data_IF_692956033712
#
_entry.id   IF_692956033712
#
_cell.length_a   1.000
_cell.length_b   1.000
_cell.length_c   1.000
_cell.angle_alpha   90.00
_cell.angle_beta   90.00
_cell.angle_gamma   90.00
#
_symmetry.space_group_name_H-M   'P 1'
#
loop_
_entity.id
_entity.type
_entity.pdbx_description
1 polymer ?
#
# COMPACT_ATOMS: atom_id res chain seq x y z
N UNK A 1 -0.53 27.54 35.12
CA UNK A 1 -0.19 26.16 35.30
C UNK A 1 -0.02 26.10 33.76
N UNK A 2 1.28 25.76 32.92
CA UNK A 2 1.53 25.31 31.67
C UNK A 2 1.40 24.00 32.16
N UNK A 3 0.70 23.16 31.14
CA UNK A 3 0.79 21.68 30.92
C UNK A 3 1.49 21.27 30.53
N UNK A 4 2.74 20.62 31.10
CA UNK A 4 3.50 19.72 30.90
C UNK A 4 3.22 18.76 29.83
N UNK A 5 3.40 18.95 28.38
CA UNK A 5 3.15 17.57 27.52
C UNK A 5 3.97 17.06 27.85
N UNK A 6 3.38 15.54 28.09
CA UNK A 6 4.13 14.72 29.18
C UNK A 6 5.43 14.10 28.19
N UNK A 7 6.73 14.00 28.84
CA UNK A 7 7.95 13.79 27.88
C UNK A 7 7.36 12.33 27.79
N UNK A 8 8.36 11.88 26.90
CA UNK A 8 7.92 10.23 26.05
C UNK A 8 8.57 9.63 26.94
N UNK A 9 7.80 8.75 26.87
CA UNK A 9 7.82 6.92 27.72
C UNK A 9 9.11 6.69 27.88
N UNK A 10 9.00 6.55 26.37
CA UNK A 10 10.36 5.21 26.30
C UNK A 10 11.94 5.65 26.33
N UNK A 11 12.11 7.15 25.55
CA UNK A 11 13.29 7.58 26.07
C UNK A 11 13.78 8.45 26.82
N UNK A 12 12.27 9.31 27.68
CA UNK A 12 12.68 9.79 28.76
C UNK A 12 13.13 11.38 28.62
N UNK A 13 13.83 12.42 27.42
CA UNK A 13 14.70 12.71 26.80
C UNK A 13 14.01 13.83 26.18
N UNK A 14 12.61 13.22 25.02
CA UNK A 14 12.24 14.74 24.11
C UNK A 14 10.76 14.50 24.55
N UNK A 15 10.02 15.73 24.37
CA UNK A 15 8.65 15.82 24.10
C UNK A 15 8.08 14.94 23.56
N UNK A 16 7.03 14.17 24.15
CA UNK A 16 6.11 13.49 23.29
C UNK A 16 5.03 14.27 22.39
N UNK A 17 5.05 13.53 21.51
CA UNK A 17 3.78 14.35 20.23
C UNK A 17 2.82 13.20 20.06
N UNK A 18 2.72 12.47 20.54
CA UNK A 18 1.66 11.40 20.28
C UNK A 18 1.19 10.92 21.19
N UNK A 19 0.04 10.16 21.35
CA UNK A 19 -0.59 9.69 22.47
C UNK A 19 -0.78 7.70 22.31
N UNK A 20 0.11 6.61 22.40
CA UNK A 20 -0.07 5.18 21.97
C UNK A 20 -1.63 4.70 23.18
N UNK A 21 -2.81 4.92 22.67
CA UNK A 21 -4.30 4.59 23.25
C UNK A 21 -3.74 2.84 23.48
N UNK A 22 -3.24 2.37 22.53
CA UNK A 22 -2.97 0.63 22.86
C UNK A 22 -2.39 0.47 24.12
N UNK A 23 -1.41 0.92 24.79
CA UNK A 23 -1.01 0.70 26.19
C UNK A 23 -1.02 2.25 27.01
N UNK A 24 -1.74 3.23 26.85
CA UNK A 24 -1.58 4.52 27.22
C UNK A 24 -0.47 5.23 27.80
N UNK A 25 0.40 5.24 26.37
CA UNK A 25 1.63 5.60 26.60
C UNK A 25 2.16 6.85 25.42
N UNK A 26 2.60 8.22 25.96
CA UNK A 26 2.93 9.39 25.43
C UNK A 26 4.19 8.53 24.80
N UNK A 27 4.54 9.27 23.69
CA UNK A 27 5.64 9.04 22.91
C UNK A 27 6.80 10.16 21.93
N UNK A 28 7.55 10.64 21.87
CA UNK A 28 8.32 11.29 21.07
C UNK A 28 8.12 10.74 19.70
N UNK A 29 8.21 11.81 18.11
CA UNK A 29 8.32 11.13 17.18
C UNK A 29 9.07 9.87 16.21
N UNK A 30 10.17 9.53 17.20
CA UNK A 30 11.58 8.83 16.92
C UNK A 30 10.88 7.27 17.53
N UNK A 31 11.05 7.57 18.63
CA UNK A 31 10.49 6.37 19.52
C UNK A 31 9.04 5.76 19.11
N UNK A 32 8.23 6.62 18.80
CA UNK A 32 6.75 5.73 17.89
C UNK A 32 7.51 5.53 16.65
N UNK A 33 7.90 6.15 15.62
CA UNK A 33 8.54 5.47 14.56
C UNK A 33 9.32 4.28 14.49
N UNK A 34 10.29 4.01 15.46
CA UNK A 34 10.47 2.74 15.95
C UNK A 34 10.06 1.71 16.37
N UNK A 35 9.10 1.92 17.20
CA UNK A 35 8.21 1.08 17.73
C UNK A 35 6.97 0.69 16.80
N UNK A 36 7.08 1.71 15.48
CA UNK A 36 5.95 0.90 14.38
C UNK A 36 7.08 -0.02 13.36
N UNK A 37 8.52 0.47 12.70
CA UNK A 37 8.80 -0.68 12.40
C UNK A 37 9.59 -1.49 13.33
N UNK A 38 9.08 -1.64 14.56
CA UNK A 38 9.28 -2.76 15.37
C UNK A 38 8.28 -4.20 15.17
N UNK A 39 7.46 -3.67 15.16
CA UNK A 39 5.73 -4.40 14.91
C UNK A 39 6.27 -4.51 13.67
N UNK A 40 6.13 -3.95 12.52
CA UNK A 40 6.91 -4.86 10.92
C UNK A 40 7.61 -5.48 11.24
N UNK A 41 8.94 -6.07 11.47
CA UNK A 41 9.43 -6.59 11.79
C UNK A 41 9.12 -7.82 12.63
N UNK A 42 8.84 -7.63 13.43
CA UNK A 42 8.50 -8.91 14.44
C UNK A 42 7.56 -9.56 13.84
N UNK A 43 6.67 -8.90 13.04
CA UNK A 43 5.43 -9.62 12.26
C UNK A 43 6.04 -10.36 10.74
N UNK A 44 6.55 -9.93 10.21
CA UNK A 44 7.53 -10.40 9.35
C UNK A 44 8.29 -11.37 9.86
N UNK A 45 8.89 -11.70 10.92
CA UNK A 45 9.35 -13.16 11.60
C UNK A 45 8.50 -13.81 11.87
N UNK A 46 7.96 -13.29 12.79
CA UNK A 46 6.45 -14.43 13.90
C UNK A 46 5.88 -15.43 12.41
N UNK A 47 5.58 -14.51 11.21
CA UNK A 47 4.87 -15.19 10.36
C UNK A 47 5.78 -15.80 9.31
N UNK A 48 7.07 -15.76 9.21
CA UNK A 48 8.34 -16.12 8.36
C UNK A 48 7.71 -15.88 6.99
N UNK A 49 7.08 -14.28 6.95
CA UNK A 49 6.73 -13.70 5.70
C UNK A 49 7.60 -14.15 4.15
N UNK A 50 9.17 -14.00 4.89
CA UNK A 50 10.23 -13.30 3.18
C UNK A 50 11.39 -14.71 4.45
N UNK A 51 12.06 -14.87 3.41
CA UNK A 51 13.67 -15.48 3.96
C UNK A 51 14.53 -14.73 3.48
N UNK A 52 16.21 -15.34 3.89
CA UNK A 52 17.27 -13.94 3.04
C UNK A 52 17.45 -14.44 1.92
N UNK A 53 17.74 -13.10 0.96
CA UNK A 53 18.11 -13.90 -0.17
C UNK A 53 16.39 -14.25 -1.03
N UNK A 54 15.43 -13.18 0.01
CA UNK A 54 14.06 -13.95 -1.40
C UNK A 54 13.93 -12.10 -2.42
N UNK A 55 13.29 -12.52 -3.25
CA UNK A 55 13.06 -11.11 -3.86
C UNK A 55 11.69 -10.80 -3.44
N UNK A 56 11.77 -9.23 -2.65
CA UNK A 56 10.51 -8.96 -2.24
C UNK A 56 9.72 -7.65 -3.09
N UNK A 57 8.68 -7.80 -3.89
CA UNK A 57 7.46 -7.16 -4.25
C UNK A 57 7.04 -6.87 -3.31
N UNK A 58 6.58 -5.52 -3.41
CA UNK A 58 6.30 -4.06 -2.76
C UNK A 58 5.05 -3.69 -3.29
N UNK A 59 4.25 -3.94 -3.35
CA UNK A 59 2.87 -3.17 -4.22
C UNK A 59 2.32 -1.43 -3.78
N UNK A 60 2.98 -0.41 -4.30
CA UNK A 60 3.13 0.45 -4.54
C UNK A 60 2.27 1.81 -5.03
N UNK A 61 1.15 1.95 -4.17
CA UNK A 61 0.10 3.13 -4.69
C UNK A 61 0.39 4.30 -4.65
N UNK A 62 1.42 4.94 -4.08
CA UNK A 62 1.41 6.34 -3.39
C UNK A 62 0.84 6.85 -2.17
N UNK A 63 0.18 6.05 -1.80
CA UNK A 63 -0.42 6.17 -0.13
C UNK A 63 -0.33 5.74 0.56
N UNK A 64 0.04 6.74 1.60
CA UNK A 64 0.62 6.55 3.12
C UNK A 64 0.89 5.02 3.52
N UNK A 65 -0.02 4.05 3.67
CA UNK A 65 -0.03 2.60 4.13
C UNK A 65 1.12 2.24 3.18
N UNK A 66 1.32 2.37 1.97
CA UNK A 66 2.07 1.44 1.10
C UNK A 66 3.54 2.04 1.03
N UNK A 67 3.60 3.18 0.68
CA UNK A 67 4.64 3.85 0.96
C UNK A 67 5.60 3.86 2.80
N UNK A 68 4.75 3.94 3.68
CA UNK A 68 5.64 3.66 4.76
C UNK A 68 5.97 2.32 4.74
N UNK A 69 5.25 1.54 4.24
CA UNK A 69 5.51 -0.11 4.29
C UNK A 69 6.93 -0.09 3.41
N UNK A 70 7.27 0.59 3.00
CA UNK A 70 8.35 0.57 1.72
C UNK A 70 9.22 1.15 2.26
N UNK A 71 9.58 2.03 3.16
CA UNK A 71 10.21 2.77 3.64
C UNK A 71 10.53 1.91 4.95
N UNK A 72 10.03 1.05 5.46
CA UNK A 72 9.71 0.31 7.00
C UNK A 72 10.90 -0.84 6.67
N UNK A 73 10.28 -1.64 5.32
CA UNK A 73 11.36 -2.70 4.66
C UNK A 73 12.33 -2.34 4.33
N UNK A 74 12.88 -1.39 3.53
CA UNK A 74 13.71 -0.69 3.17
C UNK A 74 14.88 -0.78 4.19
N UNK A 75 14.46 -0.13 4.95
CA UNK A 75 15.21 0.18 6.34
C UNK A 75 15.66 -1.16 7.67
N UNK A 76 14.78 -2.11 7.14
CA UNK A 76 15.08 -3.90 7.51
C UNK A 76 16.28 -4.24 6.70
N UNK A 77 15.97 -4.32 5.26
CA UNK A 77 16.89 -5.11 4.32
C UNK A 77 18.20 -4.54 3.94
N UNK A 78 18.44 -3.05 4.75
CA UNK A 78 19.81 -2.62 4.99
C UNK A 78 20.44 -3.36 5.89
N UNK A 79 20.15 -4.35 6.51
CA UNK A 79 20.46 -5.76 7.64
C UNK A 79 20.62 -6.78 7.35
N UNK A 80 19.93 -7.71 5.82
CA UNK A 80 19.12 -8.36 5.32
C UNK A 80 19.27 -8.21 4.01
N UNK A 81 20.21 -8.88 3.25
CA UNK A 81 20.15 -8.48 1.61
C UNK A 81 19.56 -9.27 0.70
N UNK A 82 18.26 -8.54 1.33
CA UNK A 82 16.94 -9.33 0.08
C UNK A 82 16.75 -8.55 -0.67
N UNK A 83 16.25 -8.79 -1.93
CA UNK A 83 16.06 -7.67 -3.08
C UNK A 83 14.37 -6.66 -2.97
N UNK A 84 14.96 -5.74 -2.96
CA UNK A 84 13.25 -4.84 -2.84
C UNK A 84 13.11 -4.04 -4.50
N UNK A 85 11.30 -4.88 -4.69
CA UNK A 85 11.07 -3.70 -5.82
C UNK A 85 9.97 -3.31 -5.73
N UNK A 86 9.76 -2.17 -6.37
CA UNK A 86 8.28 -1.63 -5.89
C UNK A 86 7.55 -1.67 -7.38
N UNK A 87 6.49 -2.03 -7.34
CA UNK A 87 5.30 -2.23 -8.26
C UNK A 87 4.38 -1.65 -8.00
N UNK A 88 4.08 -0.15 -9.19
CA UNK A 88 2.86 0.28 -9.29
C UNK A 88 1.60 -0.35 -9.99
N UNK A 89 0.61 -0.55 -9.85
CA UNK A 89 -0.65 -0.88 -11.13
C UNK A 89 -1.16 0.12 -11.63
N UNK A 90 -1.45 0.85 -13.02
CA UNK A 90 -2.55 1.71 -13.49
C UNK A 90 -3.32 1.45 -13.80
N UNK A 91 -4.92 1.40 -12.82
CA UNK A 91 -5.87 0.37 -13.39
C UNK A 91 -6.64 1.28 -14.69
N UNK A 92 -6.21 2.51 -14.84
CA UNK A 92 -6.87 3.43 -16.39
C UNK A 92 -8.03 3.93 -16.40
N UNK A 93 -7.87 4.45 -14.21
CA UNK A 93 -9.40 5.28 -14.51
C UNK A 93 -9.22 6.78 -14.55
N UNK A 94 -9.74 7.13 -15.40
CA UNK A 94 -9.71 8.77 -15.66
C UNK A 94 -9.30 9.96 -14.34
N UNK A 95 -8.48 10.68 -14.50
CA UNK A 95 -7.99 11.65 -12.93
C UNK A 95 -8.13 10.88 -12.06
N UNK A 96 -7.69 9.65 -12.17
CA UNK A 96 -7.59 9.22 -10.65
C UNK A 96 -6.04 9.00 -9.57
N UNK A 97 -5.26 9.18 -10.45
CA UNK A 97 -4.02 8.85 -10.62
C UNK A 97 -2.83 9.59 -10.26
N UNK A 98 -3.71 10.66 -10.60
CA UNK A 98 -2.42 11.93 -11.15
C UNK A 98 -1.37 12.29 -10.32
N UNK A 99 -2.11 12.64 -8.75
CA UNK A 99 -1.09 12.41 -7.91
C UNK A 99 -0.37 11.48 -7.21
N UNK A 100 -1.28 9.87 -7.04
CA UNK A 100 -0.55 8.86 -6.80
C UNK A 100 0.81 8.59 -7.08
N UNK A 101 0.69 8.27 -8.55
CA UNK A 101 1.89 7.71 -9.38
C UNK A 101 3.30 8.61 -9.33
N UNK A 102 3.24 10.10 -9.63
CA UNK A 102 4.56 10.85 -9.47
C UNK A 102 5.17 10.39 -7.63
N UNK A 103 4.26 10.19 -6.41
CA UNK A 103 4.42 10.08 -5.69
C UNK A 103 5.06 8.42 -5.02
N UNK A 104 4.87 7.69 -6.18
CA UNK A 104 5.16 6.36 -5.81
C UNK A 104 6.33 6.11 -6.47
N UNK A 105 6.56 6.63 -7.54
CA UNK A 105 7.77 7.24 -8.06
C UNK A 105 8.93 7.65 -7.76
N UNK A 106 8.73 9.15 -7.21
CA UNK A 106 9.52 10.13 -6.48
C UNK A 106 10.29 9.21 -4.91
N UNK A 107 9.16 8.43 -4.58
CA UNK A 107 9.69 7.46 -2.93
C UNK A 107 10.61 5.91 -3.73
N UNK A 108 9.99 5.74 -4.54
CA UNK A 108 10.83 4.26 -4.97
C UNK A 108 12.68 4.99 -5.36
N UNK A 109 12.64 5.71 -6.32
CA UNK A 109 13.69 6.62 -6.44
C UNK A 109 14.71 7.57 -5.36
N UNK A 110 13.67 8.11 -4.66
CA UNK A 110 14.54 8.41 -3.50
C UNK A 110 15.21 7.16 -2.89
N UNK A 111 14.47 6.10 -2.60
CA UNK A 111 14.67 4.75 -1.96
C UNK A 111 16.13 3.55 -2.57
N UNK A 112 16.25 4.08 -3.79
CA UNK A 112 16.87 3.37 -4.83
C UNK A 112 16.41 2.01 -4.97
N UNK A 113 15.20 2.18 -4.87
CA UNK A 113 14.35 0.62 -4.84
C UNK A 113 14.20 0.38 -7.00
N UNK A 114 13.98 -0.30 -6.72
CA UNK A 114 13.45 -0.46 -8.31
C UNK A 114 12.24 -0.56 -8.30
N UNK A 115 11.95 0.11 -9.30
CA UNK A 115 10.29 0.58 -9.85
C UNK A 115 9.95 0.14 -11.15
N UNK A 116 8.59 -0.66 -10.85
CA UNK A 116 7.72 -1.01 -12.19
C UNK A 116 6.34 -0.54 -12.43
N UNK A 117 5.93 0.05 -13.27
CA UNK A 117 5.01 0.47 -13.62
C UNK A 117 4.12 0.04 -14.96
N UNK A 118 2.98 -1.29 -14.17
CA UNK A 118 1.94 -1.55 -14.97
C UNK A 118 0.86 -1.15 -15.09
N UNK A 119 0.35 -1.50 -16.55
CA UNK A 119 -1.04 -1.14 -16.54
C UNK A 119 -1.89 -2.18 -16.63
N UNK A 120 -3.45 -2.13 -16.54
CA UNK A 120 -4.55 -3.07 -17.04
C UNK A 120 -4.47 -3.04 -18.53
N UNK A 121 -4.38 -1.91 -19.32
CA UNK A 121 -4.34 -1.82 -20.22
C UNK A 121 -3.82 -3.28 -20.83
N UNK A 122 -1.71 -2.92 -20.76
CA UNK A 122 -1.12 -4.13 -20.97
C UNK A 122 -1.23 -5.34 -20.64
N UNK A 123 -1.68 -5.64 -19.42
CA UNK A 123 -1.79 -6.69 -19.00
C UNK A 123 -3.08 -7.54 -19.34
N UNK A 124 -4.49 -6.93 -18.99
CA UNK A 124 -5.33 -7.71 -19.68
C UNK A 124 -6.45 -7.36 -20.77
N UNK A 125 -5.79 -5.78 -21.23
CA UNK A 125 -6.15 -5.30 -22.68
C UNK A 125 -7.39 -4.32 -22.41
N UNK A 126 -7.79 -4.06 -21.50
CA UNK A 126 -8.81 -3.14 -21.12
C UNK A 126 -8.30 -2.37 -20.01
N UNK A 127 -8.62 -0.91 -19.54
CA UNK A 127 -8.65 -0.29 -18.44
C UNK A 127 -10.03 -0.66 -17.81
N UNK A 128 -9.52 -0.04 -16.24
CA UNK A 128 -11.03 -0.07 -15.49
C UNK A 128 -12.53 0.31 -16.23
N UNK A 129 -12.04 1.83 -16.48
CA UNK A 129 -13.47 2.13 -17.57
C UNK A 129 -13.85 1.26 -18.19
N UNK A 130 -12.95 1.13 -19.54
CA UNK A 130 -13.16 0.27 -20.41
C UNK A 130 -13.97 -1.00 -19.86
N UNK A 131 -13.81 -1.99 -19.01
CA UNK A 131 -14.20 -2.71 -18.01
C UNK A 131 -15.84 -2.05 -17.79
N UNK A 132 -16.16 -1.53 -17.17
CA UNK A 132 -17.23 -0.84 -16.76
C UNK A 132 -18.65 -0.38 -17.59
N UNK A 133 -17.88 0.12 -18.26
CA UNK A 133 -19.04 0.41 -19.63
C UNK A 133 -19.03 -0.81 -20.41
N UNK A 134 -18.38 -1.66 -20.48
CA UNK A 134 -18.62 -3.23 -21.97
C UNK A 134 -19.35 -3.56 -20.79
N UNK A 135 -19.37 -3.64 -19.29
CA UNK A 135 -20.59 -4.38 -18.36
C UNK A 135 -21.36 -3.61 -17.89
N UNK A 136 -21.89 -2.38 -18.16
CA UNK A 136 -23.22 -1.65 -18.56
C UNK A 136 -24.05 -2.13 -20.06
N UNK A 137 -23.28 -1.89 -21.02
CA UNK A 137 -23.80 -1.78 -22.45
C UNK A 137 -24.54 -3.70 -22.46
N UNK A 138 -23.45 -4.80 -21.81
CA UNK A 138 -24.14 -6.01 -21.69
C UNK A 138 -25.06 -5.94 -20.76
N UNK A 139 -25.37 -5.10 -19.40
CA UNK A 139 -26.47 -5.17 -19.37
C UNK A 139 -27.73 -4.95 -19.68
N UNK A 140 -27.44 -3.59 -20.44
CA UNK A 140 -28.91 -3.38 -21.33
C UNK A 140 -29.37 -4.34 -22.47
N UNK A 141 -28.38 -4.96 -22.81
CA UNK A 141 -28.33 -5.59 -24.36
C UNK A 141 -28.90 -7.21 -23.92
N UNK A 142 -28.81 -7.38 -22.64
CA UNK A 142 -29.50 -8.88 -21.75
C UNK A 142 -30.86 -8.91 -21.19
N UNK A 143 -31.83 -9.75 -21.77
CA UNK A 143 -33.59 -9.73 -21.46
C UNK A 143 -33.61 -10.06 -20.04
N UNK A 144 -34.37 -9.37 -19.32
CA UNK A 144 -34.75 -8.78 -17.52
C UNK A 144 -35.08 -10.35 -17.40
N UNK A 145 -34.92 -11.23 -17.93
CA UNK A 145 -35.09 -12.63 -16.81
C UNK A 145 -34.10 -13.10 -15.93
N UNK A 146 -34.44 -13.47 -14.73
CA UNK A 146 -34.29 -14.00 -13.20
C UNK A 146 -32.76 -14.73 -13.37
N UNK A 147 -32.46 -15.54 -14.32
CA UNK A 147 -31.57 -16.38 -14.77
C UNK A 147 -29.78 -15.48 -15.50
N UNK A 148 -30.66 -14.70 -16.07
CA UNK A 148 -28.80 -14.03 -16.57
C UNK A 148 -28.37 -13.06 -15.43
N UNK A 149 -28.57 -13.45 -14.52
CA UNK A 149 -27.46 -12.76 -13.25
C UNK A 149 -26.03 -12.72 -13.96
N UNK A 150 -25.74 -11.81 -14.52
CA UNK A 150 -24.10 -11.30 -14.53
C UNK A 150 -24.26 -10.36 -13.38
N UNK A 151 -23.28 -10.93 -12.82
CA UNK A 151 -23.24 -10.59 -11.83
C UNK A 151 -22.81 -8.69 -11.49
N UNK A 152 -24.01 -8.12 -10.96
CA UNK A 152 -24.02 -6.81 -10.64
C UNK A 152 -22.49 -6.48 -9.92
N UNK A 153 -21.40 -6.58 -10.54
CA UNK A 153 -20.27 -6.11 -9.60
C UNK A 153 -19.72 -4.91 -10.18
N UNK A 154 -19.49 -4.02 -9.03
CA UNK A 154 -19.12 -2.73 -8.99
C UNK A 154 -17.97 -2.36 -9.52
N UNK A 155 -17.36 -1.41 -9.79
CA UNK A 155 -15.99 -0.95 -10.47
C UNK A 155 -14.79 -1.91 -9.84
N UNK A 156 -14.46 -1.64 -8.00
CA UNK A 156 -13.75 -2.43 -7.19
C UNK A 156 -14.14 -3.89 -7.54
N UNK A 157 -14.83 -4.61 -8.01
CA UNK A 157 -15.03 -5.75 -7.72
C UNK A 157 -13.99 -6.22 -8.76
N UNK A 158 -14.03 -5.61 -10.04
CA UNK A 158 -13.38 -5.60 -10.88
C UNK A 158 -11.47 -5.40 -10.92
N UNK A 159 -11.00 -4.41 -10.04
CA UNK A 159 -10.55 -3.47 -10.05
C UNK A 159 -9.74 -4.50 -8.89
N UNK A 160 -10.42 -4.77 -7.88
CA UNK A 160 -9.25 -5.78 -6.46
C UNK A 160 -9.44 -7.28 -7.03
N UNK A 161 -9.87 -7.42 -8.15
CA UNK A 161 -10.07 -9.21 -8.50
C UNK A 161 -8.28 -8.96 -9.64
N UNK A 162 -8.45 -8.00 -10.65
CA UNK A 162 -7.24 -8.19 -11.42
C UNK A 162 -5.85 -7.58 -11.35
N UNK A 163 -6.09 -6.65 -9.86
CA UNK A 163 -4.91 -6.18 -9.23
C UNK A 163 -3.91 -7.12 -8.43
N UNK A 164 -4.83 -7.82 -8.37
CA UNK A 164 -4.06 -9.47 -8.14
C UNK A 164 -3.82 -10.48 -8.52
N UNK A 165 -4.22 -10.36 -9.83
CA UNK A 165 -4.04 -11.25 -10.87
C UNK A 165 -2.75 -10.33 -11.71
N UNK A 166 -2.68 -9.60 -11.82
CA UNK A 166 -1.82 -8.71 -12.39
C UNK A 166 -0.42 -9.02 -11.96
#
# INVERSE_FOLDING_TARGET
MTKNLSECYTCKKKPAVTYRRIDGRYLCKECFSKWVSSIVRKTVSKKKLFERNDRIIVGLSGGKDSTVLLDILHKIERKYPSELIAVCIDEGIANYREDGLPIAEKIAKNLDVEFHLFSFKELIGYSLDEIVERSRELQEKLPSKRETKIVKHGPCSFCGVFRRKA
#
